data_IF_217919737038
#
_entry.id   IF_217919737038
#
_cell.length_a   1.000
_cell.length_b   1.000
_cell.length_c   1.000
_cell.angle_alpha   90.00
_cell.angle_beta   90.00
_cell.angle_gamma   90.00
#
_symmetry.space_group_name_H-M   'P 1'
#
loop_
_entity.id
_entity.type
_entity.pdbx_description
1 polymer ?
#
# COMPACT_ATOMS: atom_id res chain seq x y z
N UNK A 1 0.39 3.21 1.19
CA UNK A 1 1.14 3.98 2.12
C UNK A 1 1.72 2.33 3.21
N UNK A 2 2.68 2.54 3.34
CA UNK A 2 3.09 1.96 4.93
C UNK A 2 3.21 2.47 6.04
N UNK A 3 3.27 1.82 7.36
CA UNK A 3 3.41 2.74 8.41
C UNK A 3 3.30 1.97 9.52
N UNK A 4 3.29 2.32 10.54
CA UNK A 4 3.52 1.31 12.16
C UNK A 4 1.80 1.60 12.51
N UNK A 5 0.92 0.16 13.10
CA UNK A 5 -0.39 0.41 13.40
C UNK A 5 -0.29 1.74 14.56
N UNK A 6 0.50 1.93 15.20
CA UNK A 6 0.65 2.82 16.62
C UNK A 6 0.50 4.51 15.96
N UNK A 7 0.66 4.53 14.55
CA UNK A 7 1.20 5.75 13.87
C UNK A 7 0.13 5.68 12.65
N UNK A 8 -0.73 4.98 12.65
CA UNK A 8 -1.20 4.97 11.47
C UNK A 8 -2.76 6.60 11.91
N UNK A 9 -3.27 6.31 13.21
CA UNK A 9 -4.03 7.36 13.33
C UNK A 9 -3.60 9.34 13.02
N UNK A 10 -2.10 9.50 12.87
CA UNK A 10 -1.23 10.41 12.87
C UNK A 10 -1.00 10.42 11.20
N UNK A 11 -1.21 9.30 10.57
CA UNK A 11 -0.94 9.39 9.08
C UNK A 11 -2.18 9.39 7.97
N UNK A 12 -3.44 9.01 8.62
CA UNK A 12 -4.36 9.14 7.98
C UNK A 12 -5.37 10.26 7.37
N UNK A 13 -4.37 12.15 8.08
CA UNK A 13 -4.61 13.15 7.26
C UNK A 13 -4.09 13.03 5.77
N UNK A 14 -2.36 12.80 5.90
CA UNK A 14 -1.77 12.71 4.64
C UNK A 14 -2.10 11.84 3.74
N UNK A 15 -2.66 10.99 4.44
CA UNK A 15 -3.52 9.57 3.25
C UNK A 15 -4.50 10.18 2.60
N UNK A 16 -5.36 11.03 3.18
CA UNK A 16 -6.48 11.45 2.63
C UNK A 16 -6.37 12.77 1.54
N UNK A 17 -5.26 13.71 1.78
CA UNK A 17 -4.53 14.99 1.03
C UNK A 17 -3.59 13.96 -0.17
N UNK A 18 -3.39 13.11 0.19
CA UNK A 18 -2.79 12.31 -0.98
C UNK A 18 -3.81 11.37 -2.18
N UNK A 19 -4.70 10.93 -1.47
CA UNK A 19 -5.77 10.20 -2.16
C UNK A 19 -5.63 8.62 -1.99
N UNK A 20 -4.92 8.16 -0.82
CA UNK A 20 -4.49 6.78 -0.92
C UNK A 20 -5.04 5.98 -0.74
N UNK A 21 -5.37 4.67 -1.85
CA UNK A 21 -5.96 3.73 -1.11
C UNK A 21 -6.66 2.43 -0.18
N UNK A 22 -5.16 2.75 0.13
CA UNK A 22 -5.00 1.88 1.47
C UNK A 22 -4.14 2.26 2.49
N UNK A 23 -4.12 2.08 3.90
CA UNK A 23 -2.90 2.03 4.38
C UNK A 23 -2.51 0.60 4.98
N UNK A 24 -1.30 0.12 4.60
CA UNK A 24 -0.30 -1.36 5.02
C UNK A 24 0.04 -1.00 5.97
N UNK A 25 -0.45 -1.90 7.40
CA UNK A 25 0.05 -1.42 8.90
C UNK A 25 0.96 -3.01 9.11
N UNK A 26 2.33 -2.64 9.56
CA UNK A 26 2.81 -3.83 10.04
C UNK A 26 4.08 -2.93 11.13
N UNK A 27 4.32 -3.57 12.16
CA UNK A 27 5.10 -3.07 13.51
C UNK A 27 6.46 -3.78 12.79
N UNK A 28 6.71 -4.76 12.41
CA UNK A 28 7.76 -5.11 11.78
C UNK A 28 7.51 -6.70 10.66
N UNK A 29 7.85 -6.00 9.73
CA UNK A 29 7.38 -6.49 8.00
C UNK A 29 8.88 -7.41 7.85
N UNK A 30 10.04 -7.46 8.67
CA UNK A 30 11.43 -8.36 8.47
C UNK A 30 12.45 -7.75 7.37
N UNK A 31 11.88 -6.79 6.63
CA UNK A 31 13.04 -6.02 5.93
C UNK A 31 13.58 -4.78 6.30
N UNK A 32 12.92 -4.00 7.80
CA UNK A 32 13.74 -2.77 7.53
C UNK A 32 13.74 -1.72 7.28
N UNK A 33 12.33 -1.72 6.65
CA UNK A 33 11.59 -0.25 5.88
C UNK A 33 12.07 1.20 6.83
N UNK A 34 11.68 1.81 5.90
CA UNK A 34 12.11 3.27 6.37
C UNK A 34 11.16 3.61 7.55
N UNK A 35 9.98 3.57 7.37
CA UNK A 35 9.00 3.45 8.18
C UNK A 35 8.85 2.95 9.32
N UNK A 36 9.45 1.97 9.83
CA UNK A 36 10.01 0.53 10.64
C UNK A 36 11.34 1.29 11.32
N UNK A 37 12.11 1.54 10.55
CA UNK A 37 13.31 1.69 10.66
C UNK A 37 13.57 2.81 11.93
N UNK A 38 12.83 3.81 11.09
CA UNK A 38 13.02 5.14 11.90
C UNK A 38 11.91 4.93 13.45
N UNK A 39 11.36 4.43 13.28
CA UNK A 39 10.24 4.66 14.30
C UNK A 39 10.24 3.40 15.38
N UNK A 40 10.43 2.16 15.00
CA UNK A 40 10.98 1.27 15.87
C UNK A 40 11.71 0.96 17.29
N UNK A 41 13.04 1.95 17.17
CA UNK A 41 13.77 2.09 18.42
C UNK A 41 13.32 2.45 19.35
N UNK A 42 12.68 3.86 18.83
CA UNK A 42 11.31 4.90 20.04
C UNK A 42 11.14 4.00 20.66
N UNK A 43 9.91 2.91 19.86
CA UNK A 43 8.98 2.30 20.50
C UNK A 43 9.36 1.00 21.59
N UNK A 44 11.14 0.50 20.94
CA UNK A 44 10.90 -0.83 22.05
C UNK A 44 11.58 0.39 23.26
N UNK A 45 12.47 1.66 23.04
CA UNK A 45 13.24 2.15 24.38
C UNK A 45 11.63 2.57 25.28
N UNK A 46 10.43 2.64 24.37
CA UNK A 46 9.49 3.27 25.49
C UNK A 46 8.80 1.68 25.93
N UNK A 47 9.06 0.69 25.58
CA UNK A 47 8.33 -0.50 26.32
C UNK A 47 9.34 -0.86 27.14
N UNK A 48 10.68 -0.90 27.33
CA UNK A 48 11.75 -1.01 27.86
C UNK A 48 11.94 -0.37 29.21
N UNK A 49 11.62 1.05 28.81
CA UNK A 49 11.95 1.77 30.28
C UNK A 49 10.44 3.13 30.06
N UNK A 50 9.13 2.37 30.38
CA UNK A 50 7.89 2.58 30.51
C UNK A 50 8.02 3.73 31.58
N UNK A 51 8.29 3.93 32.76
CA UNK A 51 8.52 5.32 33.33
C UNK A 51 9.38 6.32 33.20
N UNK A 52 10.12 6.24 32.27
CA UNK A 52 10.69 6.94 31.19
C UNK A 52 9.92 8.21 30.58
N UNK A 53 8.74 8.10 30.08
CA UNK A 53 8.05 8.59 29.21
C UNK A 53 8.72 8.92 28.11
N UNK A 54 9.18 7.94 27.47
CA UNK A 54 10.13 7.76 26.14
C UNK A 54 9.35 8.46 24.98
N UNK A 55 9.36 10.01 24.51
CA UNK A 55 8.67 10.16 23.56
C UNK A 55 8.82 9.54 21.98
N UNK A 56 7.54 9.56 21.33
CA UNK A 56 7.87 8.95 19.50
C UNK A 56 8.63 10.22 18.71
N UNK A 57 10.32 10.55 19.30
CA UNK A 57 10.56 11.30 18.28
C UNK A 57 10.62 11.00 16.99
N UNK A 58 10.47 10.18 16.15
CA UNK A 58 10.04 10.19 14.62
C UNK A 58 8.96 9.44 14.94
N UNK A 59 8.11 10.04 13.84
CA UNK A 59 7.10 9.59 12.88
C UNK A 59 7.39 9.49 11.50
N UNK A 60 7.49 8.09 11.30
CA UNK A 60 8.05 7.83 9.77
C UNK A 60 6.68 7.14 8.58
N UNK A 61 6.82 7.48 7.47
CA UNK A 61 5.86 6.18 6.74
C UNK A 61 6.16 6.46 5.65
N UNK A 62 6.21 5.28 4.26
CA UNK A 62 6.36 5.38 3.30
C UNK A 62 5.33 5.52 2.35
N UNK A 63 5.42 6.03 1.09
CA UNK A 63 3.80 6.23 0.55
C UNK A 63 4.14 6.59 -0.86
N UNK A 64 3.94 5.36 -2.04
CA UNK A 64 3.58 4.41 -3.08
C UNK A 64 3.40 5.44 -3.40
N UNK A 65 3.41 6.69 -4.92
CA UNK A 65 3.00 8.24 -5.23
C UNK A 65 2.68 7.19 -6.94
N UNK A 66 1.73 6.18 -6.90
CA UNK A 66 1.30 5.91 -8.36
C UNK A 66 2.36 4.55 -8.37
N UNK A 67 2.51 4.36 -9.72
CA UNK A 67 3.84 3.49 -10.41
C UNK A 67 4.66 3.31 -10.96
N UNK A 68 5.67 2.79 -11.37
CA UNK A 68 6.90 3.57 -11.66
C UNK A 68 6.53 3.97 -13.15
N UNK A 69 6.19 3.95 -13.94
CA UNK A 69 5.69 4.57 -15.08
C UNK A 69 4.58 5.89 -14.97
N UNK A 70 4.16 6.18 -13.77
CA UNK A 70 3.24 7.73 -13.63
C UNK A 70 4.28 8.58 -13.74
N UNK A 71 3.77 9.03 -14.69
CA UNK A 71 4.57 10.44 -15.22
C UNK A 71 3.74 11.83 -15.46
N UNK A 72 2.52 11.56 -14.60
CA UNK A 72 1.16 12.58 -15.04
C UNK A 72 1.32 13.53 -14.40
N UNK A 73 1.48 14.96 -14.71
CA UNK A 73 1.93 16.13 -14.42
C UNK A 73 0.85 16.47 -13.19
N UNK A 74 -0.98 16.03 -13.52
CA UNK A 74 -1.58 16.64 -12.68
C UNK A 74 -1.78 15.93 -11.13
N UNK A 75 -1.33 14.91 -11.28
CA UNK A 75 -1.05 13.42 -10.36
C UNK A 75 -0.06 13.92 -9.60
N UNK A 76 1.30 14.74 -9.80
CA UNK A 76 2.26 15.27 -9.47
C UNK A 76 2.16 16.33 -8.70
N UNK A 77 1.43 17.36 -9.21
CA UNK A 77 1.03 18.57 -9.01
C UNK A 77 -0.38 18.46 -6.97
N UNK A 78 -1.08 17.24 -7.95
CA UNK A 78 -1.60 16.78 -6.76
C UNK A 78 -1.78 16.23 -5.31
N UNK A 79 -0.46 15.53 -5.57
CA UNK A 79 0.34 14.85 -4.59
C UNK A 79 1.60 16.07 -3.84
N UNK A 80 2.31 17.23 -4.45
CA UNK A 80 3.28 18.22 -4.32
C UNK A 80 1.70 18.81 -3.50
N UNK A 81 0.72 18.96 -3.66
CA UNK A 81 -0.14 19.69 -2.80
C UNK A 81 -0.36 19.45 -1.63
N UNK A 82 -0.66 18.42 -1.47
CA UNK A 82 -1.45 16.94 -0.49
C UNK A 82 -0.19 17.08 0.50
N UNK A 83 1.29 16.98 0.14
CA UNK A 83 1.79 16.95 1.13
C UNK A 83 2.10 18.34 1.90
N UNK A 84 1.96 19.43 1.16
CA UNK A 84 2.25 21.01 1.76
C UNK A 84 1.12 21.05 2.77
N UNK A 85 -0.36 20.88 1.94
CA UNK A 85 -1.43 20.94 3.05
C UNK A 85 -1.43 20.18 4.12
N UNK A 86 -0.96 18.69 4.20
CA UNK A 86 -0.65 18.33 5.10
C UNK A 86 0.45 19.09 6.51
N UNK A 87 1.50 18.93 5.74
CA UNK A 87 2.85 20.43 6.53
C UNK A 87 2.08 21.55 7.60
N UNK A 88 1.28 22.11 6.75
CA UNK A 88 0.65 23.45 7.04
C UNK A 88 -0.58 23.20 8.46
N UNK A 89 -1.22 21.81 7.78
CA UNK A 89 -2.24 21.33 9.22
C UNK A 89 -1.65 20.91 10.41
N UNK A 90 -0.21 20.47 10.08
CA UNK A 90 0.90 20.01 11.25
C UNK A 90 1.31 21.59 11.66
N UNK A 91 1.25 22.34 11.39
CA UNK A 91 1.54 23.53 11.91
C UNK A 91 3.06 23.59 11.83
N UNK A 92 3.78 22.99 10.59
CA UNK A 92 5.18 22.83 10.06
C UNK A 92 5.37 24.42 8.82
N UNK A 93 4.24 24.52 8.39
CA UNK A 93 4.61 25.79 7.84
C UNK A 93 3.39 26.63 7.45
N UNK A 94 3.30 27.86 6.75
CA UNK A 94 1.83 29.05 7.02
C UNK A 94 1.26 28.78 5.38
N UNK A 95 0.50 29.09 5.73
CA UNK A 95 -0.37 29.15 4.22
C UNK A 95 -1.86 28.64 4.08
N UNK A 96 -2.92 29.04 3.40
CA UNK A 96 -4.17 28.16 3.62
C UNK A 96 -4.30 27.24 2.01
N UNK A 97 -4.62 25.90 2.36
CA UNK A 97 -4.16 24.76 1.78
C UNK A 97 -5.96 24.42 1.80
N UNK A 98 -5.67 23.41 0.64
CA UNK A 98 -7.34 22.89 0.33
C UNK A 98 -7.50 21.71 0.95
N UNK A 99 -8.39 21.39 1.76
CA UNK A 99 -8.88 20.39 2.70
C UNK A 99 -8.92 19.18 1.81
N UNK A 100 -8.38 17.85 2.39
CA UNK A 100 -8.26 16.51 1.52
C UNK A 100 -10.03 16.56 1.16
N UNK A 101 -10.13 15.98 -0.62
CA UNK A 101 -11.14 16.45 -1.18
C UNK A 101 -11.56 15.02 -1.01
N UNK A 102 -11.33 13.45 -0.03
CA UNK A 102 -11.73 12.10 0.04
C UNK A 102 -11.62 11.98 1.78
N UNK A 103 -12.41 11.18 2.27
CA UNK A 103 -12.44 10.33 3.16
C UNK A 103 -10.64 9.42 3.53
N UNK A 104 -10.08 9.50 4.34
CA UNK A 104 -9.13 8.79 4.77
C UNK A 104 -9.39 7.56 4.67
N UNK A 105 -8.35 6.49 3.73
CA UNK A 105 -8.52 5.12 3.31
C UNK A 105 -8.19 4.09 4.85
N UNK A 106 -8.92 3.41 4.46
CA UNK A 106 -8.50 2.10 5.58
C UNK A 106 -7.41 1.67 5.90
N UNK A 107 -6.79 1.49 7.00
CA UNK A 107 -5.35 0.84 7.04
C UNK A 107 -6.10 -0.36 7.56
N UNK A 108 -5.25 -1.37 6.38
CA UNK A 108 -5.72 -3.11 6.82
C UNK A 108 -3.91 -3.76 6.87
N UNK A 109 -4.00 -4.58 7.81
CA UNK A 109 -2.60 -5.48 8.20
C UNK A 109 -2.18 -5.63 7.14
N UNK A 110 -0.49 -5.56 6.91
CA UNK A 110 0.21 -5.86 6.16
C UNK A 110 0.29 -7.27 5.67
N UNK A 111 -0.06 -7.85 6.68
CA UNK A 111 0.44 -9.13 6.58
C UNK A 111 -1.02 -9.97 6.01
N UNK A 112 -2.42 -9.40 5.63
CA UNK A 112 -3.30 -9.49 4.80
C UNK A 112 -3.25 -9.30 3.04
N UNK A 113 -2.00 -8.87 2.57
CA UNK A 113 -1.70 -8.80 1.41
C UNK A 113 -1.81 -10.30 0.77
N UNK A 114 -2.52 -10.55 -0.07
CA UNK A 114 -2.49 -11.53 -1.30
C UNK A 114 -1.85 -11.07 -2.16
N UNK A 115 -0.93 -12.03 -2.63
CA UNK A 115 -0.35 -11.75 -4.07
C UNK A 115 -1.08 -12.75 -5.28
N UNK A 116 -1.65 -12.33 -5.79
CA UNK A 116 -1.94 -13.02 -7.25
C UNK A 116 -0.88 -13.47 -8.67
N UNK A 117 -0.85 -14.27 -8.61
CA UNK A 117 0.59 -15.03 -9.44
C UNK A 117 0.13 -15.38 -10.98
N UNK A 118 0.70 -15.39 -12.03
CA UNK A 118 0.59 -15.82 -13.05
C UNK A 118 0.62 -17.49 -13.18
N UNK A 119 -0.50 -18.10 -13.66
CA UNK A 119 -0.25 -19.72 -13.27
C UNK A 119 0.04 -20.13 -14.38
N UNK A 120 0.79 -19.49 -15.95
CA UNK A 120 1.45 -20.01 -16.93
C UNK A 120 1.89 -18.73 -17.72
N UNK A 121 3.01 -19.20 -18.98
CA UNK A 121 3.37 -17.45 -19.56
C UNK A 121 2.16 -17.24 -20.19
N UNK A 122 2.46 -15.77 -20.55
CA UNK A 122 1.06 -15.64 -21.43
C UNK A 122 1.15 -14.00 -21.74
N UNK A 123 0.18 -13.27 -22.23
CA UNK A 123 -0.10 -11.71 -22.18
C UNK A 123 -1.57 -11.71 -21.14
N UNK A 124 -0.82 -10.43 -20.06
CA UNK A 124 -1.83 -10.52 -19.40
C UNK A 124 -2.97 -9.31 -19.49
N UNK A 125 -4.06 -9.72 -19.05
CA UNK A 125 -5.37 -8.68 -19.36
C UNK A 125 -6.10 -8.20 -18.61
N UNK A 126 -5.63 -6.76 -17.83
CA UNK A 126 -6.45 -6.49 -16.30
C UNK A 126 -8.13 -6.12 -16.44
N UNK A 127 -9.29 -7.40 -15.84
CA UNK A 127 -10.30 -6.97 -15.54
C UNK A 127 -10.79 -5.98 -14.31
N UNK A 128 -9.81 -5.15 -13.36
CA UNK A 128 -10.09 -4.35 -12.18
C UNK A 128 -9.43 -3.76 -12.33
N UNK A 129 -9.31 -2.53 -11.74
CA UNK A 129 -8.24 -1.37 -11.54
C UNK A 129 -7.76 -0.99 -10.38
N UNK A 130 -6.24 -0.51 -9.87
CA UNK A 130 -5.70 -0.27 -8.81
C UNK A 130 -6.57 0.61 -8.08
N UNK A 131 -7.43 0.80 -6.92
CA UNK A 131 -7.99 1.29 -5.95
C UNK A 131 -9.62 0.58 -5.50
N UNK A 132 -9.92 -0.12 -6.85
CA UNK A 132 -10.86 -0.80 -6.81
C UNK A 132 -10.94 -1.73 -5.20
N UNK A 133 -12.63 -1.57 -4.32
CA UNK A 133 -12.68 -2.89 -3.89
C UNK A 133 -13.33 -4.40 -4.38
N UNK A 134 -12.31 -5.54 -4.39
CA UNK A 134 -12.64 -6.41 -4.65
C UNK A 134 -13.26 -8.00 -3.70
N UNK A 135 -14.38 -8.75 -4.48
CA UNK A 135 -14.73 -9.75 -3.01
C UNK A 135 -14.10 -10.61 -3.23
N UNK A 136 -13.63 -11.60 -2.57
CA UNK A 136 -13.42 -13.05 -2.50
C UNK A 136 -14.04 -13.68 -3.99
N UNK A 137 -12.82 -14.24 -5.15
CA UNK A 137 -13.74 -14.57 -6.12
C UNK A 137 -13.74 -14.00 -7.02
N UNK A 138 -13.94 -12.46 -7.23
CA UNK A 138 -13.69 -11.61 -8.36
C UNK A 138 -13.05 -11.92 -9.53
N UNK A 139 -13.20 -11.77 -10.20
CA UNK A 139 -12.23 -11.95 -11.43
C UNK A 139 -11.22 -10.76 -11.81
N UNK A 140 -9.68 -10.89 -11.56
CA UNK A 140 -8.98 -9.80 -11.60
C UNK A 140 -8.00 -9.31 -12.44
N UNK A 141 -7.70 -10.84 -13.13
CA UNK A 141 -6.93 -10.52 -14.85
C UNK A 141 -7.09 -12.40 -15.13
N UNK A 142 -7.07 -12.23 -16.42
CA UNK A 142 -6.70 -13.32 -17.47
C UNK A 142 -5.04 -13.17 -18.23
N UNK A 143 -4.90 -14.88 -18.31
CA UNK A 143 -3.68 -14.71 -18.72
C UNK A 143 -3.81 -15.33 -20.06
N UNK A 144 -3.15 -14.70 -20.77
CA UNK A 144 -3.61 -15.65 -22.61
C UNK A 144 -2.50 -16.01 -23.23
N UNK A 145 -2.10 -17.77 -23.29
CA UNK A 145 -1.04 -17.82 -24.23
C UNK A 145 -1.16 -17.96 -25.32
N UNK A 146 -0.71 -17.16 -26.24
CA UNK A 146 -0.93 -16.35 -27.86
C UNK A 146 -0.57 -18.11 -28.72
N UNK A 147 -0.21 -18.55 -28.45
CA UNK A 147 0.25 -20.18 -29.16
C UNK A 147 -0.50 -21.29 -28.82
N UNK A 148 -1.13 -21.44 -27.83
CA UNK A 148 -1.99 -22.89 -27.45
C UNK A 148 -3.26 -21.91 -27.45
N UNK A 149 -3.99 -20.69 -27.36
CA UNK A 149 -5.07 -20.46 -27.02
C UNK A 149 -5.51 -20.62 -25.79
N UNK A 150 -4.71 -20.84 -25.11
CA UNK A 150 -5.53 -21.23 -23.12
C UNK A 150 -5.76 -19.79 -22.75
N UNK A 151 -6.53 -19.59 -22.37
CA UNK A 151 -6.84 -18.58 -21.13
C UNK A 151 -6.88 -18.93 -19.79
N UNK A 152 -6.32 -18.63 -19.49
CA UNK A 152 -6.41 -18.72 -17.38
C UNK A 152 -7.39 -17.16 -16.31
N UNK A 153 -8.36 -17.37 -16.10
CA UNK A 153 -8.81 -16.69 -15.41
C UNK A 153 -8.15 -16.30 -13.93
N UNK A 154 -7.60 -15.42 -13.40
CA UNK A 154 -7.41 -15.62 -11.71
C UNK A 154 -8.17 -14.76 -11.09
N UNK A 155 -8.54 -14.82 -9.89
CA UNK A 155 -9.59 -14.01 -8.89
C UNK A 155 -8.96 -13.96 -7.41
N UNK A 156 -9.37 -12.77 -7.17
CA UNK A 156 -9.27 -12.58 -5.33
C UNK A 156 -9.55 -13.72 -4.69
N UNK A 157 -8.58 -14.25 -4.00
CA UNK A 157 -8.97 -15.20 -3.24
C UNK A 157 -9.42 -14.28 -2.08
N UNK A 158 -8.90 -13.61 -1.35
CA UNK A 158 -9.45 -11.91 -0.06
C UNK A 158 -10.58 -11.30 -0.48
N UNK A 159 -11.57 -11.07 0.16
CA UNK A 159 -12.00 -9.16 -0.34
C UNK A 159 -11.20 -8.23 0.47
N UNK A 160 -10.91 -7.20 -0.41
CA UNK A 160 -10.03 -6.33 -0.19
C UNK A 160 -9.91 -5.04 -1.16
N UNK A 161 -8.87 -4.24 -0.73
CA UNK A 161 -8.53 -3.07 -2.01
C UNK A 161 -7.25 -3.88 -2.94
N UNK A 162 -7.89 -4.18 -3.92
CA UNK A 162 -6.71 -3.87 -5.33
C UNK A 162 -5.78 -3.00 -5.43
N UNK A 163 -4.46 -3.19 -4.70
CA UNK A 163 -3.88 -1.81 -4.81
C UNK A 163 -2.36 -1.71 -5.43
N UNK A 164 -2.01 -2.77 -6.08
CA UNK A 164 -1.48 -2.98 -7.48
C UNK A 164 -1.39 -3.58 -8.21
N UNK A 165 -0.99 -3.51 -9.48
CA UNK A 165 -1.00 -3.91 -10.70
C UNK A 165 0.52 -4.02 -11.19
N UNK A 166 1.11 -5.58 -12.11
CA UNK A 166 2.25 -5.45 -12.59
C UNK A 166 1.93 -4.37 -13.90
N UNK A 167 3.10 -3.44 -14.62
CA UNK A 167 3.17 -2.90 -15.40
C UNK A 167 3.56 -3.59 -16.54
N UNK A 168 3.92 -4.81 -16.82
CA UNK A 168 4.25 -5.64 -17.83
C UNK A 168 3.21 -6.92 -18.30
N UNK A 169 2.87 -6.70 -19.87
CA UNK A 169 1.86 -6.99 -19.75
C UNK A 169 1.95 -8.47 -20.56
N UNK A 170 3.12 -9.43 -20.09
CA UNK A 170 3.57 -10.19 -20.68
C UNK A 170 3.99 -10.77 -19.29
N UNK A 171 3.55 -12.17 -18.91
CA UNK A 171 4.29 -12.50 -17.54
C UNK A 171 4.62 -14.13 -17.80
N UNK A 172 5.49 -14.62 -17.01
CA UNK A 172 6.37 -15.92 -16.53
C UNK A 172 5.57 -16.36 -15.58
N UNK A 173 5.20 -17.89 -15.19
CA UNK A 173 4.39 -19.11 -14.13
C UNK A 173 5.18 -17.91 -12.76
N UNK A 174 4.50 -17.91 -11.74
CA UNK A 174 4.64 -17.58 -10.43
C UNK A 174 4.95 -16.09 -10.20
N UNK A 175 5.16 -15.01 -11.88
CA UNK A 175 5.75 -13.85 -11.37
C UNK A 175 4.15 -12.94 -10.63
N UNK A 176 4.37 -12.52 -9.92
CA UNK A 176 3.20 -11.61 -9.06
C UNK A 176 2.89 -10.39 -10.05
N UNK A 177 1.40 -10.87 -10.49
CA UNK A 177 0.89 -9.45 -11.25
C UNK A 177 -0.39 -8.79 -10.23
N UNK A 178 -0.62 -9.26 -9.63
CA UNK A 178 -1.92 -8.05 -8.52
C UNK A 178 -1.36 -8.27 -7.37
N UNK A 179 -2.08 -7.26 -6.61
CA UNK A 179 -1.98 -7.35 -5.17
C UNK A 179 -3.48 -6.87 -4.74
N UNK A 180 -3.71 -7.66 -3.46
CA UNK A 180 -4.88 -7.46 -2.93
C UNK A 180 -4.72 -7.09 -1.22
N UNK A 181 -5.10 -5.88 -0.67
CA UNK A 181 -4.94 -5.68 0.52
C UNK A 181 -6.29 -6.46 1.26
N UNK A 182 -6.26 -7.03 2.27
CA UNK A 182 -7.80 -8.14 2.72
C UNK A 182 -7.46 -7.50 4.34
N UNK A 183 -8.66 -7.48 4.82
CA UNK A 183 -8.56 -7.07 6.50
C UNK A 183 -8.14 -8.48 7.79
N UNK A 184 -8.16 -9.60 6.57
CA UNK A 184 -7.72 -10.85 7.92
C UNK A 184 -5.91 -11.11 7.31
N UNK A 185 -5.58 -11.58 8.36
CA UNK A 185 -3.54 -12.31 8.27
C UNK A 185 -4.17 -13.30 7.48
N UNK A 186 -3.33 -13.47 6.24
CA UNK A 186 -3.01 -14.46 5.29
C UNK A 186 -1.67 -15.17 5.16
N UNK A 187 -0.49 -13.96 5.69
CA UNK A 187 0.47 -14.67 5.92
C UNK A 187 1.45 -14.81 7.65
N UNK A 188 2.21 -15.01 7.87
CA UNK A 188 3.02 -14.92 8.89
C UNK A 188 4.84 -14.71 8.59
N UNK A 189 5.18 -14.00 9.25
CA UNK A 189 6.78 -13.95 10.03
C UNK A 189 7.40 -13.05 8.38
N UNK A 190 8.54 -12.70 7.94
CA UNK A 190 8.87 -11.81 7.47
C UNK A 190 8.24 -11.44 6.36
N UNK A 191 7.72 -10.56 5.65
CA UNK A 191 6.79 -10.16 4.79
C UNK A 191 7.03 -9.57 3.22
N UNK A 192 7.84 -9.07 3.53
CA UNK A 192 8.99 -7.99 2.92
C UNK A 192 10.02 -9.00 2.01
N UNK A 193 10.38 -10.14 2.70
CA UNK A 193 11.68 -11.28 2.00
C UNK A 193 11.07 -12.10 1.62
N UNK A 194 10.77 -12.52 0.13
CA UNK A 194 10.21 -13.82 -0.28
C UNK A 194 11.58 -14.68 -0.29
#
# INVERSE_FOLDING_TARGET
MYALPQHWPQWRSLAAHLNVKVGLLAEDSGGSSFDEACSLPWLRLSRQFPDAQIPLACLATTVELGGQANTDRDDALAWAEGILAFLAEQGLITGEWPKPANEPCEGMPFEGTELLLAPHPGVVSFLRKPGEWVEAGDEIFEVIDPVSDRVSTVCAGTSGVLFAIERLRYAQPGFWLAKVAGREALRHGRLLND
#
